data_IF_813221902557
#
_entry.id   IF_813221902557
#
_cell.length_a   1.000
_cell.length_b   1.000
_cell.length_c   1.000
_cell.angle_alpha   90.00
_cell.angle_beta   90.00
_cell.angle_gamma   90.00
#
_symmetry.space_group_name_H-M   'P 1'
#
loop_
_entity.id
_entity.type
_entity.pdbx_description
1 polymer ?
#
# COMPACT_ATOMS: atom_id res chain seq x y z
N UNK A 1 -38.21 15.88 -15.76
CA UNK A 1 -37.26 14.47 -15.62
C UNK A 1 -36.60 14.35 -16.36
N UNK A 2 -35.51 14.82 -16.70
CA UNK A 2 -34.34 15.02 -18.03
C UNK A 2 -33.62 13.36 -17.48
N UNK A 3 -33.30 12.47 -18.83
CA UNK A 3 -32.19 11.58 -18.92
C UNK A 3 -31.30 12.27 -18.54
N UNK A 4 -29.87 11.63 -18.36
CA UNK A 4 -28.67 12.01 -17.87
C UNK A 4 -28.16 10.55 -18.91
N UNK A 5 -26.97 10.91 -20.01
CA UNK A 5 -26.11 9.90 -20.85
C UNK A 5 -25.06 9.46 -20.53
N UNK A 6 -24.80 10.16 -19.29
CA UNK A 6 -23.41 10.21 -19.10
C UNK A 6 -22.76 9.36 -17.87
N UNK A 7 -23.76 8.06 -18.34
CA UNK A 7 -22.75 6.85 -17.72
C UNK A 7 -21.62 6.28 -18.37
N UNK A 8 -20.55 6.83 -18.56
CA UNK A 8 -19.48 6.36 -19.55
C UNK A 8 -18.73 5.37 -18.26
N UNK A 9 -19.17 4.21 -18.51
CA UNK A 9 -18.29 3.18 -18.19
C UNK A 9 -17.04 3.13 -18.53
N UNK A 10 -15.71 3.86 -17.89
CA UNK A 10 -14.39 3.91 -17.49
C UNK A 10 -14.44 2.96 -15.78
N UNK A 11 -13.99 1.70 -15.93
CA UNK A 11 -12.78 1.52 -16.09
C UNK A 11 -12.71 -0.08 -15.64
N UNK A 12 -12.24 -0.98 -17.27
CA UNK A 12 -12.06 -2.25 -16.97
C UNK A 12 -10.55 -2.10 -18.15
N UNK A 13 -10.34 -1.14 -18.89
CA UNK A 13 -9.35 -1.51 -20.00
C UNK A 13 -7.81 -1.17 -19.34
N UNK A 14 -7.79 -0.41 -18.57
CA UNK A 14 -6.38 -0.18 -17.85
C UNK A 14 -5.57 -1.24 -17.14
N UNK A 15 -6.45 -1.89 -16.21
CA UNK A 15 -6.16 -3.12 -15.36
C UNK A 15 -5.73 -4.22 -16.35
N UNK A 16 -6.07 -4.55 -17.64
CA UNK A 16 -5.84 -5.69 -18.19
C UNK A 16 -4.80 -5.50 -19.02
N UNK A 17 -4.33 -4.17 -19.07
CA UNK A 17 -2.87 -3.56 -20.14
C UNK A 17 -1.86 -3.52 -18.95
N UNK A 18 -2.31 -3.60 -17.83
CA UNK A 18 -0.64 -3.00 -16.68
C UNK A 18 -0.36 -4.79 -16.55
N UNK A 19 -1.51 -5.41 -16.22
CA UNK A 19 -1.63 -7.41 -15.95
C UNK A 19 -0.66 -7.68 -17.01
N UNK A 20 -0.94 -6.98 -18.60
CA UNK A 20 -0.28 -7.89 -19.97
C UNK A 20 1.00 -7.41 -19.26
N UNK A 21 1.39 -6.78 -19.25
CA UNK A 21 2.71 -5.93 -19.62
C UNK A 21 3.76 -6.65 -18.11
N UNK A 22 3.01 -6.76 -16.78
CA UNK A 22 3.97 -7.71 -15.48
C UNK A 22 3.76 -8.62 -15.91
N UNK A 23 2.98 -9.54 -16.79
CA UNK A 23 3.24 -11.11 -17.73
C UNK A 23 4.65 -10.91 -18.50
N UNK A 24 4.42 -10.19 -19.22
CA UNK A 24 5.53 -10.60 -20.55
C UNK A 24 6.80 -9.76 -19.65
N UNK A 25 7.05 -9.07 -18.93
CA UNK A 25 8.45 -8.60 -17.84
C UNK A 25 9.02 -10.14 -17.26
N UNK A 26 7.70 -11.17 -16.44
CA UNK A 26 8.17 -12.45 -15.40
C UNK A 26 8.63 -13.39 -16.46
N UNK A 27 7.52 -13.64 -17.94
CA UNK A 27 7.61 -14.52 -19.00
C UNK A 27 9.48 -14.17 -19.16
N UNK A 28 10.09 -13.29 -20.19
CA UNK A 28 11.35 -12.53 -19.82
C UNK A 28 12.68 -12.86 -18.93
N UNK A 29 12.00 -12.50 -18.04
CA UNK A 29 13.13 -12.63 -17.16
C UNK A 29 13.50 -14.74 -16.87
N UNK A 30 12.15 -14.90 -16.84
CA UNK A 30 12.56 -16.50 -16.85
C UNK A 30 13.40 -17.22 -18.03
N UNK A 31 12.86 -16.58 -19.37
CA UNK A 31 13.98 -16.60 -20.30
C UNK A 31 15.14 -16.52 -20.68
N UNK A 32 15.48 -15.30 -19.48
CA UNK A 32 16.75 -15.20 -19.54
C UNK A 32 17.47 -16.18 -18.77
N UNK A 33 16.84 -16.48 -17.53
CA UNK A 33 17.31 -17.86 -16.99
C UNK A 33 17.72 -19.23 -17.17
N UNK A 34 16.83 -19.70 -18.18
CA UNK A 34 17.59 -20.37 -18.70
C UNK A 34 19.25 -20.44 -19.21
N UNK A 35 20.11 -19.46 -19.71
CA UNK A 35 21.13 -19.27 -19.87
C UNK A 35 22.19 -20.10 -18.71
N UNK A 36 22.21 -19.66 -17.61
CA UNK A 36 22.95 -19.75 -16.38
C UNK A 36 22.84 -21.24 -16.31
N UNK A 37 21.66 -21.77 -15.99
CA UNK A 37 21.19 -23.14 -16.30
C UNK A 37 22.46 -24.11 -17.31
N UNK A 38 22.38 -23.74 -17.99
CA UNK A 38 23.34 -24.65 -19.19
C UNK A 38 24.57 -23.88 -18.99
N UNK A 39 25.24 -23.12 -18.65
CA UNK A 39 26.87 -22.37 -18.25
C UNK A 39 26.98 -23.18 -16.75
N UNK A 40 26.24 -23.64 -15.97
CA UNK A 40 26.40 -24.32 -14.61
C UNK A 40 26.29 -26.14 -15.36
N UNK A 41 25.71 -26.28 -15.86
CA UNK A 41 25.75 -27.76 -16.48
C UNK A 41 26.82 -28.47 -17.14
N UNK A 42 26.87 -27.39 -17.96
CA UNK A 42 28.73 -27.52 -19.45
C UNK A 42 29.75 -27.03 -18.16
N UNK A 43 30.07 -26.40 -17.38
CA UNK A 43 30.90 -25.87 -16.15
C UNK A 43 31.03 -26.99 -15.81
N UNK A 44 29.96 -27.60 -15.27
CA UNK A 44 30.49 -29.06 -14.22
C UNK A 44 30.73 -29.77 -15.24
N UNK A 45 30.27 -30.09 -16.13
CA UNK A 45 30.62 -31.03 -17.11
C UNK A 45 32.17 -31.25 -17.29
N UNK A 46 32.67 -29.99 -17.72
CA UNK A 46 33.65 -29.33 -17.89
C UNK A 46 35.10 -29.47 -16.82
N UNK A 47 34.35 -29.12 -15.98
CA UNK A 47 35.13 -29.49 -14.53
C UNK A 47 35.54 -31.08 -14.37
N UNK A 48 34.54 -31.81 -14.98
CA UNK A 48 34.36 -33.48 -14.36
C UNK A 48 36.08 -33.60 -15.02
N UNK A 49 35.16 -33.36 -16.94
CA UNK A 49 36.69 -34.08 -17.88
C UNK A 49 37.71 -33.79 -17.58
N UNK A 50 38.62 -31.99 -16.72
CA UNK A 50 39.46 -31.53 -16.67
C UNK A 50 40.00 -32.36 -15.68
N UNK A 51 39.17 -33.02 -14.53
CA UNK A 51 39.68 -33.66 -13.73
C UNK A 51 39.82 -34.91 -13.94
N UNK A 52 39.41 -35.42 -14.86
CA UNK A 52 39.68 -37.11 -15.19
C UNK A 52 40.54 -36.94 -15.61
N UNK A 53 41.21 -35.54 -16.62
CA UNK A 53 42.16 -35.92 -17.57
C UNK A 53 43.72 -35.29 -17.26
N UNK A 54 43.24 -34.70 -15.76
CA UNK A 54 44.56 -34.54 -15.07
C UNK A 54 45.02 -35.53 -14.20
N UNK A 55 44.15 -36.02 -13.85
CA UNK A 55 44.34 -37.53 -12.93
C UNK A 55 44.79 -38.48 -14.00
N UNK A 56 44.28 -38.53 -15.06
CA UNK A 56 44.88 -39.85 -15.70
C UNK A 56 45.88 -39.63 -16.38
N UNK A 57 46.72 -38.55 -16.39
CA UNK A 57 47.97 -38.11 -16.93
C UNK A 57 48.96 -38.14 -15.55
N UNK A 58 48.91 -37.75 -14.49
CA UNK A 58 49.45 -38.70 -13.25
C UNK A 58 49.52 -39.81 -13.08
N UNK A 59 48.23 -40.59 -13.28
CA UNK A 59 48.26 -42.30 -11.97
C UNK A 59 48.81 -43.43 -13.26
N UNK A 60 49.68 -44.01 -12.53
CA UNK A 60 49.76 -45.67 -13.33
C UNK A 60 48.54 -46.36 -13.48
N UNK A 61 48.37 -47.51 -14.37
CA UNK A 61 47.73 -48.02 -14.67
C UNK A 61 47.14 -48.94 -13.76
N UNK A 62 47.26 -49.36 -13.13
CA UNK A 62 46.91 -50.46 -11.44
C UNK A 62 46.71 -49.85 -10.66
N UNK A 63 46.45 -48.08 -10.47
CA UNK A 63 45.36 -47.51 -9.65
C UNK A 63 44.24 -47.06 -10.69
N UNK A 64 44.05 -46.88 -11.68
CA UNK A 64 42.73 -45.91 -12.31
C UNK A 64 41.35 -46.32 -12.27
N UNK A 65 41.41 -47.46 -11.11
CA UNK A 65 39.60 -48.09 -11.13
C UNK A 65 39.45 -47.19 -9.35
N UNK A 66 39.83 -47.32 -8.68
CA UNK A 66 40.04 -47.28 -7.85
C UNK A 66 39.73 -45.32 -7.81
N UNK A 67 40.76 -44.97 -8.54
CA UNK A 67 40.63 -43.37 -8.16
C UNK A 67 39.02 -43.12 -9.41
N UNK A 68 38.82 -43.72 -10.14
CA UNK A 68 37.65 -43.12 -10.83
C UNK A 68 36.19 -43.31 -9.88
N UNK A 69 36.19 -44.37 -8.94
CA UNK A 69 35.35 -44.79 -8.21
C UNK A 69 35.36 -43.92 -6.89
N UNK A 70 36.46 -43.04 -6.32
CA UNK A 70 36.59 -42.28 -5.46
C UNK A 70 36.17 -40.84 -5.77
N UNK A 71 36.50 -40.67 -7.49
CA UNK A 71 36.30 -39.47 -8.01
C UNK A 71 34.38 -39.20 -7.93
N UNK A 72 33.63 -40.58 -8.78
CA UNK A 72 32.41 -40.51 -8.98
C UNK A 72 31.56 -40.34 -7.82
N UNK A 73 32.41 -40.53 -6.79
CA UNK A 73 31.30 -40.47 -5.09
C UNK A 73 32.01 -38.86 -5.00
N UNK A 74 33.18 -38.55 -5.01
CA UNK A 74 33.11 -36.84 -5.04
C UNK A 74 32.56 -36.30 -5.69
N UNK A 75 32.15 -36.32 -6.99
CA UNK A 75 31.16 -35.62 -8.09
C UNK A 75 29.71 -35.52 -7.56
N UNK A 76 29.45 -36.58 -6.99
CA UNK A 76 28.06 -37.09 -6.82
C UNK A 76 27.74 -36.24 -5.55
N UNK A 77 28.43 -36.43 -4.55
CA UNK A 77 28.58 -35.41 -3.00
C UNK A 77 28.28 -34.66 -3.83
N UNK A 78 29.39 -33.80 -4.18
CA UNK A 78 29.58 -32.18 -4.57
C UNK A 78 27.83 -32.00 -5.23
N UNK A 79 27.96 -32.39 -6.25
CA UNK A 79 26.49 -32.01 -6.98
C UNK A 79 25.20 -31.57 -6.19
N UNK A 80 25.22 -33.27 -5.31
CA UNK A 80 24.46 -32.85 -4.14
C UNK A 80 24.13 -31.95 -3.01
N UNK A 81 25.68 -31.61 -2.52
CA UNK A 81 25.66 -30.35 -2.12
C UNK A 81 25.16 -28.61 -2.52
N UNK A 82 25.38 -29.02 -3.47
CA UNK A 82 25.33 -27.85 -4.57
C UNK A 82 23.91 -27.34 -4.79
N UNK A 83 23.31 -28.47 -5.14
CA UNK A 83 21.89 -28.69 -5.31
C UNK A 83 21.20 -28.62 -3.68
N UNK A 84 21.26 -28.87 -2.96
CA UNK A 84 20.51 -28.12 -1.53
C UNK A 84 21.03 -27.22 -1.03
N UNK A 85 22.17 -26.75 -1.31
CA UNK A 85 22.46 -25.06 -0.94
C UNK A 85 21.49 -24.57 -2.06
N UNK A 86 21.34 -24.32 -2.85
CA UNK A 86 20.36 -23.79 -4.15
C UNK A 86 18.89 -23.93 -3.28
N UNK A 87 18.52 -25.02 -3.27
CA UNK A 87 17.25 -25.69 -2.45
C UNK A 87 16.59 -24.57 -1.10
N UNK A 88 17.94 -24.71 -0.31
CA UNK A 88 17.98 -23.58 0.86
C UNK A 88 17.67 -22.35 0.55
N UNK A 89 19.18 -21.64 -0.28
CA UNK A 89 18.69 -20.58 -0.80
C UNK A 89 16.98 -19.93 -1.95
N UNK A 90 16.31 -21.06 -2.32
CA UNK A 90 15.52 -20.71 -2.79
C UNK A 90 14.19 -21.22 -1.75
N UNK A 91 14.40 -21.65 -0.79
CA UNK A 91 13.47 -21.91 0.31
C UNK A 91 13.60 -20.05 1.12
N UNK A 92 14.57 -19.76 1.62
CA UNK A 92 14.65 -18.80 2.57
C UNK A 92 13.93 -17.71 1.80
N UNK A 93 14.20 -17.14 0.24
CA UNK A 93 13.53 -16.47 -0.41
C UNK A 93 12.15 -16.62 -0.47
N UNK A 94 11.69 -17.60 -0.52
CA UNK A 94 10.39 -18.14 -0.77
C UNK A 94 9.77 -17.55 0.58
N UNK A 95 10.09 -18.19 1.73
CA UNK A 95 9.89 -17.04 3.37
C UNK A 95 9.37 -15.64 3.32
N UNK A 96 10.93 -15.19 2.94
CA UNK A 96 10.94 -13.88 2.55
C UNK A 96 9.40 -13.00 1.89
N UNK A 97 9.23 -13.64 0.84
CA UNK A 97 8.25 -13.54 -0.32
C UNK A 97 6.62 -13.77 0.24
N UNK A 98 6.38 -14.46 0.58
CA UNK A 98 5.05 -14.90 1.60
C UNK A 98 4.90 -13.95 3.14
N UNK A 99 5.99 -13.33 3.18
CA UNK A 99 6.06 -12.10 4.73
C UNK A 99 5.34 -10.94 3.87
N UNK A 100 6.40 -10.66 3.11
CA UNK A 100 5.83 -9.38 1.95
C UNK A 100 4.62 -9.78 1.81
N UNK A 101 3.93 -10.76 1.62
CA UNK A 101 2.56 -10.23 0.59
C UNK A 101 1.35 -10.58 1.98
N UNK A 102 1.69 -11.05 3.45
CA UNK A 102 0.81 -10.95 4.37
C UNK A 102 0.98 -9.30 4.85
N UNK A 103 2.34 -8.52 4.86
CA UNK A 103 2.41 -7.24 5.16
C UNK A 103 1.87 -6.30 4.40
N UNK A 104 1.63 -6.70 2.91
CA UNK A 104 1.09 -6.30 1.50
C UNK A 104 -0.86 -6.72 1.84
N UNK A 105 -0.91 -7.06 2.29
CA UNK A 105 -2.39 -7.59 2.95
C UNK A 105 -3.02 -6.96 4.07
N UNK A 106 -1.79 -6.61 5.23
CA UNK A 106 -1.95 -5.93 6.29
C UNK A 106 -2.57 -4.47 5.96
N UNK A 107 -2.06 -4.31 5.11
CA UNK A 107 -1.98 -2.47 4.84
C UNK A 107 -3.03 -2.14 4.27
N UNK A 108 -3.58 -3.07 2.92
CA UNK A 108 -5.01 -3.43 2.14
C UNK A 108 -6.08 -3.47 3.49
N UNK A 109 -6.02 -4.38 4.17
CA UNK A 109 -6.92 -4.50 5.20
C UNK A 109 -7.31 -3.07 6.65
N UNK A 110 -6.38 -2.07 6.39
CA UNK A 110 -6.02 -0.89 7.07
C UNK A 110 -6.69 0.05 6.30
N UNK A 111 -6.55 -0.05 4.68
CA UNK A 111 -7.06 1.01 3.66
C UNK A 111 -8.28 0.66 3.98
N UNK A 112 -8.87 -0.62 3.87
CA UNK A 112 -10.29 -0.92 3.42
C UNK A 112 -11.42 0.10 4.98
N UNK A 113 -10.65 -0.46 5.72
CA UNK A 113 -11.20 0.01 7.52
C UNK A 113 -11.74 1.41 7.21
N UNK A 114 -10.49 1.90 6.97
CA UNK A 114 -10.66 3.63 6.86
C UNK A 114 -11.63 4.32 5.56
N UNK A 115 -11.27 3.89 4.71
CA UNK A 115 -12.50 3.64 3.58
C UNK A 115 -13.90 3.59 4.06
N UNK A 116 -14.24 2.31 4.91
CA UNK A 116 -15.53 2.06 5.40
C UNK A 116 -15.53 3.11 6.57
N UNK A 117 -14.90 3.56 6.99
CA UNK A 117 -14.89 4.35 8.22
C UNK A 117 -15.74 6.04 7.51
N UNK A 118 -14.78 5.99 6.61
CA UNK A 118 -15.18 7.57 5.71
C UNK A 118 -16.49 7.20 4.99
N UNK A 119 -16.85 6.26 4.36
CA UNK A 119 -18.53 5.61 4.20
C UNK A 119 -19.35 6.04 4.90
N UNK A 120 -19.13 5.10 6.03
CA UNK A 120 -20.12 5.69 6.96
C UNK A 120 -20.46 7.34 7.43
N UNK A 121 -19.21 8.19 7.89
CA UNK A 121 -19.27 9.50 8.23
C UNK A 121 -20.12 9.63 6.45
N UNK A 122 -19.91 9.68 5.19
CA UNK A 122 -20.36 10.16 4.34
C UNK A 122 -21.39 9.78 4.42
N UNK A 123 -22.26 8.29 4.45
CA UNK A 123 -23.76 8.02 4.62
C UNK A 123 -24.57 8.60 5.64
N UNK A 124 -23.96 8.97 6.94
CA UNK A 124 -24.63 9.79 7.84
C UNK A 124 -24.95 11.05 7.47
N UNK A 125 -23.51 11.91 6.44
CA UNK A 125 -24.01 13.21 6.11
C UNK A 125 -24.70 13.44 4.94
N UNK A 126 -25.48 12.19 4.42
CA UNK A 126 -26.03 12.10 2.88
C UNK A 126 -27.28 11.76 3.59
N UNK A 127 -27.90 10.87 4.64
CA UNK A 127 -29.23 10.60 5.42
C UNK A 127 -29.50 11.68 6.20
N UNK A 128 -28.48 12.26 6.85
CA UNK A 128 -29.53 13.61 7.77
C UNK A 128 -30.19 14.59 6.64
N UNK A 129 -31.21 13.95 6.61
CA UNK A 129 -32.29 15.13 5.91
C UNK A 129 -32.66 16.51 6.31
N UNK A 130 -32.17 16.75 7.57
CA UNK A 130 -32.43 18.19 8.11
C UNK A 130 -31.18 18.46 8.50
N UNK A 131 -30.73 20.17 7.96
CA UNK A 131 -29.64 20.55 8.05
C UNK A 131 -29.33 21.10 9.43
N UNK A 132 -30.15 20.75 10.47
CA UNK A 132 -29.82 20.80 11.93
C UNK A 132 -28.88 19.41 12.62
N UNK A 133 -29.45 18.65 12.37
CA UNK A 133 -28.52 17.35 12.36
C UNK A 133 -26.93 17.51 12.18
N UNK A 134 -27.09 18.16 10.67
CA UNK A 134 -25.36 17.84 9.93
C UNK A 134 -24.82 19.11 10.73
N UNK A 135 -25.55 20.43 11.37
CA UNK A 135 -24.61 21.19 11.86
C UNK A 135 -24.42 20.92 13.52
N UNK A 136 -25.11 19.92 14.18
CA UNK A 136 -24.84 19.14 14.91
C UNK A 136 -23.75 18.44 15.44
N UNK A 137 -23.44 17.18 14.35
CA UNK A 137 -22.43 16.55 14.06
C UNK A 137 -20.88 17.15 13.86
N UNK A 138 -21.23 18.11 13.33
CA UNK A 138 -19.92 18.96 12.38
C UNK A 138 -19.40 19.92 14.10
N UNK A 139 -20.05 20.66 14.61
CA UNK A 139 -20.25 20.74 15.81
C UNK A 139 -19.49 20.18 17.05
N UNK A 140 -19.57 18.91 16.86
CA UNK A 140 -19.23 17.73 18.24
C UNK A 140 -17.97 17.26 17.41
N UNK A 141 -17.45 17.05 16.24
CA UNK A 141 -16.57 16.28 15.95
C UNK A 141 -15.10 17.04 16.29
N UNK A 142 -15.03 18.25 16.59
CA UNK A 142 -13.85 18.96 16.97
C UNK A 142 -13.44 18.67 18.40
N UNK A 143 -15.07 18.83 19.34
CA UNK A 143 -14.72 18.79 20.85
C UNK A 143 -14.07 17.51 21.19
N UNK A 144 -14.81 16.28 20.37
CA UNK A 144 -14.84 15.02 21.11
C UNK A 144 -13.17 14.09 20.25
N UNK A 145 -13.40 14.53 19.05
CA UNK A 145 -11.97 13.65 18.54
C UNK A 145 -10.63 14.90 18.41
N UNK A 146 -10.31 15.59 18.67
CA UNK A 146 -9.68 17.12 18.80
C UNK A 146 -9.13 17.14 19.81
N UNK A 147 -10.16 17.34 20.80
CA UNK A 147 -10.11 17.75 22.56
C UNK A 147 -10.19 19.02 22.82
N UNK A 148 -10.88 19.38 21.48
CA UNK A 148 -11.23 21.29 21.74
C UNK A 148 -11.89 21.64 22.80
N UNK A 149 -11.63 23.01 23.36
CA UNK A 149 -12.39 23.06 24.62
C UNK A 149 -14.21 23.51 24.14
N UNK A 150 -14.54 23.77 23.14
CA UNK A 150 -15.61 24.23 22.27
C UNK A 150 -15.50 24.21 21.22
N UNK A 151 -16.58 24.70 20.27
CA UNK A 151 -16.99 24.39 18.69
C UNK A 151 -18.20 25.32 18.66
N UNK A 152 -18.29 26.09 17.58
CA UNK A 152 -19.20 26.64 17.00
C UNK A 152 -19.67 26.79 16.01
N UNK A 153 -20.73 26.74 14.71
CA UNK A 153 -20.76 26.50 13.61
C UNK A 153 -21.96 28.42 13.07
N UNK A 154 -21.46 28.90 12.25
CA UNK A 154 -22.08 30.26 12.33
C UNK A 154 -21.96 29.87 10.77
N UNK A 155 -23.13 30.93 10.34
CA UNK A 155 -23.86 30.71 9.06
C UNK A 155 -23.87 32.26 8.72
N UNK A 156 -23.12 32.68 6.97
CA UNK A 156 -23.33 34.03 6.79
C UNK A 156 -24.30 34.10 5.55
N UNK A 157 -25.47 35.27 5.72
CA UNK A 157 -26.16 35.32 4.59
C UNK A 157 -25.08 36.58 3.88
N UNK A 158 -24.53 35.92 2.48
CA UNK A 158 -24.04 36.82 1.74
C UNK A 158 -24.63 37.97 0.77
N UNK A 159 -26.20 38.17 1.11
CA UNK A 159 -26.87 39.14 0.54
C UNK A 159 -27.41 40.45 1.69
N UNK A 160 -27.33 40.13 2.60
CA UNK A 160 -27.86 40.52 4.06
C UNK A 160 -26.19 41.49 4.86
N UNK A 161 -25.47 40.44 4.65
CA UNK A 161 -23.90 40.60 5.52
C UNK A 161 -23.95 40.74 6.62
N UNK A 162 -25.41 39.39 6.83
CA UNK A 162 -25.17 39.13 8.61
C UNK A 162 -24.62 37.73 8.77
N UNK A 163 -24.00 37.85 9.81
CA UNK A 163 -23.24 36.39 10.57
C UNK A 163 -24.69 36.39 11.82
N UNK A 164 -24.83 34.66 11.43
CA UNK A 164 -25.69 34.00 12.72
C UNK A 164 -25.09 32.96 13.27
N UNK A 165 -24.80 32.93 14.41
CA UNK A 165 -24.38 31.42 15.15
C UNK A 165 -25.59 31.09 15.49
N UNK A 166 -25.44 30.19 14.54
CA UNK A 166 -26.59 28.98 14.78
C UNK A 166 -26.24 27.56 15.77
N UNK A 167 -25.06 27.46 16.02
CA UNK A 167 -25.20 26.14 16.95
C UNK A 167 -23.60 26.62 17.65
N UNK A 168 -23.51 25.91 18.79
CA UNK A 168 -22.84 26.50 19.82
C UNK A 168 -22.19 24.66 21.03
N UNK A 169 -21.21 24.66 20.95
CA UNK A 169 -21.04 23.45 21.36
C UNK A 169 -19.91 23.11 22.24
N UNK A 170 -20.12 22.49 23.66
CA UNK A 170 -19.24 22.96 24.69
C UNK A 170 -18.94 24.40 25.40
N UNK A 171 -19.34 25.01 24.85
CA UNK A 171 -19.04 26.85 25.18
C UNK A 171 -20.04 27.10 26.25
N UNK A 172 -19.65 28.04 27.10
CA UNK A 172 -20.18 28.84 28.54
C UNK A 172 -21.54 29.09 28.02
N UNK A 173 -22.33 29.51 28.40
CA UNK A 173 -23.51 30.34 28.64
C UNK A 173 -23.16 31.82 28.37
N UNK A 174 -21.87 32.57 29.03
CA UNK A 174 -21.48 33.77 28.81
C UNK A 174 -20.85 34.30 27.44
N UNK A 175 -20.15 32.76 27.05
CA UNK A 175 -19.28 33.09 26.04
C UNK A 175 -20.32 32.78 24.52
N UNK A 176 -20.96 31.95 24.77
CA UNK A 176 -21.88 32.12 23.41
C UNK A 176 -22.72 33.81 23.40
N UNK A 177 -22.93 34.19 24.08
CA UNK A 177 -23.70 35.71 23.76
C UNK A 177 -22.42 36.54 23.80
N UNK A 178 -21.30 36.41 24.26
CA UNK A 178 -19.84 37.36 23.54
C UNK A 178 -19.86 37.02 22.26
N UNK A 179 -19.72 35.48 22.31
CA UNK A 179 -19.52 35.37 20.90
C UNK A 179 -20.37 35.47 19.53
N UNK A 180 -21.91 35.87 20.17
CA UNK A 180 -22.98 35.69 19.52
C UNK A 180 -22.70 37.43 19.21
N UNK A 181 -22.52 38.37 19.64
CA UNK A 181 -22.30 40.10 19.60
C UNK A 181 -21.49 40.26 18.89
N UNK A 182 -20.29 39.39 18.67
CA UNK A 182 -18.99 39.47 18.11
C UNK A 182 -19.52 38.67 16.28
N UNK A 183 -19.85 38.09 16.23
CA UNK A 183 -20.63 37.25 14.96
C UNK A 183 -21.42 38.35 14.12
N UNK A 184 -22.59 39.24 15.47
CA UNK A 184 -23.50 39.92 14.36
C UNK A 184 -22.64 41.61 14.30
N UNK A 185 -21.61 41.96 14.99
CA UNK A 185 -21.33 43.26 14.42
C UNK A 185 -19.30 43.27 13.80
N UNK A 186 -18.49 42.04 13.99
CA UNK A 186 -17.51 42.20 13.50
C UNK A 186 -17.06 41.36 12.43
N UNK A 187 -17.79 40.06 11.90
CA UNK A 187 -17.35 39.19 11.06
C UNK A 187 -18.34 39.82 9.95
N UNK A 188 -17.63 40.03 8.86
CA UNK A 188 -17.98 40.26 7.20
C UNK A 188 -17.58 38.38 7.02
N UNK A 189 -18.83 38.77 5.28
CA UNK A 189 -18.35 36.87 4.55
C UNK A 189 -16.96 37.13 3.96
N UNK A 190 -16.92 38.36 3.72
CA UNK A 190 -15.54 38.25 2.76
C UNK A 190 -14.10 37.85 3.52
N UNK A 191 -14.19 37.79 5.42
CA UNK A 191 -13.12 37.25 6.37
C UNK A 191 -12.97 35.58 6.15
N UNK A 192 -14.61 35.13 6.50
CA UNK A 192 -14.62 33.57 5.82
C UNK A 192 -14.48 32.56 4.76
N UNK A 193 -14.33 33.34 3.88
CA UNK A 193 -14.05 32.93 2.52
C UNK A 193 -11.92 32.80 2.43
N UNK A 194 -11.35 33.90 3.52
CA UNK A 194 -10.42 33.49 3.55
C UNK A 194 -9.16 33.20 4.96
N UNK A 195 -10.13 32.56 5.58
CA UNK A 195 -9.91 31.22 6.66
C UNK A 195 -8.84 31.92 7.31
N UNK A 196 -8.91 33.16 7.84
CA UNK A 196 -8.08 33.42 8.66
C UNK A 196 -8.19 32.60 10.49
N UNK A 197 -7.37 32.69 10.88
CA UNK A 197 -7.36 32.14 12.28
C UNK A 197 -8.14 32.94 12.98
N UNK A 198 -9.01 33.12 13.99
CA UNK A 198 -8.94 34.41 15.07
C UNK A 198 -8.01 33.98 15.88
N UNK A 199 -7.62 34.68 16.38
CA UNK A 199 -6.02 35.05 16.75
C UNK A 199 -6.46 35.85 18.31
N UNK A 200 -6.80 34.67 19.53
CA UNK A 200 -7.12 35.59 20.55
C UNK A 200 -5.84 36.31 21.42
#
# INVERSE_FOLDING_TARGET
>A
MPDNPDLQTSTPRSADHERSERLTAIYRRVTELRWPIVIIVVGAAAIHQALLFTLFRFLPPGQQGWAQLALYSLTGVAVVWIGLRQLAKAAARQEDAEQDLHDAYGELALAHRQLQTIHEVGQRVTNSADVQDLLEIAARIPVELLGARGASVVTFDAEREHGALEMTYGLSQADVITLREEVATRFSAQRCTNCQPLTA
#
